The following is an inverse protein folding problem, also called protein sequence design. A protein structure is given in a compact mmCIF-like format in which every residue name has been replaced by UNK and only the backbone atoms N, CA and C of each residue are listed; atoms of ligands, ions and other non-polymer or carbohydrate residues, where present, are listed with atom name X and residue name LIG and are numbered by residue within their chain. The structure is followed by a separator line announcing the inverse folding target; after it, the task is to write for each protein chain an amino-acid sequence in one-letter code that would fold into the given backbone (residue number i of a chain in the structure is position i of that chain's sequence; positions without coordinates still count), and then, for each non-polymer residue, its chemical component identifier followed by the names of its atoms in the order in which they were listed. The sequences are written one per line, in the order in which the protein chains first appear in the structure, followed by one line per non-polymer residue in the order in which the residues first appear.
data_IF_357450346101
#
_entry.id   IF_357450346101
#
_cell.length_a   1.000
_cell.length_b   1.000
_cell.length_c   1.000
_cell.angle_alpha   90.00
_cell.angle_beta   90.00
_cell.angle_gamma   90.00
#
_symmetry.space_group_name_H-M   'P 1'
#
loop_
_entity.id
_entity.type
_entity.pdbx_description
1 polymer ?
#
# COMPACT_ATOMS: atom_id res chain seq x y z
N UNK A 1 -20.05 10.56 -20.82
CA UNK A 1 -19.92 11.64 -19.94
C UNK A 1 -20.49 11.26 -18.49
N UNK A 2 -21.40 10.95 -18.89
CA UNK A 2 -22.47 10.82 -17.80
C UNK A 2 -22.03 9.41 -16.97
N UNK A 3 -21.47 8.04 -17.70
CA UNK A 3 -20.87 7.10 -16.98
C UNK A 3 -19.63 7.09 -16.57
N UNK A 4 -18.38 8.13 -17.05
CA UNK A 4 -17.27 8.59 -16.36
C UNK A 4 -17.36 9.27 -15.17
N UNK A 5 -17.95 10.25 -15.20
CA UNK A 5 -18.43 10.88 -14.36
C UNK A 5 -18.78 9.91 -12.41
N UNK A 6 -19.70 8.81 -12.89
CA UNK A 6 -20.05 7.79 -11.91
C UNK A 6 -19.04 7.35 -11.59
N UNK A 7 -18.08 6.38 -12.56
CA UNK A 7 -16.78 5.79 -12.02
C UNK A 7 -15.85 7.02 -11.35
N UNK A 8 -15.78 8.08 -11.52
CA UNK A 8 -14.60 8.74 -11.18
C UNK A 8 -14.91 9.12 -9.92
N UNK A 9 -16.30 9.35 -9.47
CA UNK A 9 -16.84 9.20 -7.89
C UNK A 9 -17.12 8.37 -7.01
N UNK A 10 -17.37 6.84 -8.02
CA UNK A 10 -17.02 5.73 -7.58
C UNK A 10 -15.75 5.43 -6.72
N UNK A 11 -14.47 5.72 -7.64
CA UNK A 11 -13.05 5.24 -7.17
C UNK A 11 -12.60 6.59 -6.18
N UNK A 12 -13.22 7.67 -5.87
CA UNK A 12 -12.75 8.61 -5.54
C UNK A 12 -13.38 8.15 -3.68
N UNK A 13 -14.63 7.47 -3.45
CA UNK A 13 -15.08 7.20 -2.77
C UNK A 13 -14.52 5.85 -2.31
N UNK A 14 -13.86 5.06 -2.96
CA UNK A 14 -13.28 3.82 -2.30
C UNK A 14 -12.00 4.03 -1.95
N UNK A 15 -11.38 5.63 -2.78
CA UNK A 15 -9.62 5.90 -2.00
C UNK A 15 -10.30 6.30 -0.89
N UNK A 16 -10.90 7.01 -0.35
CA UNK A 16 -11.48 7.70 0.79
C UNK A 16 -11.26 6.75 1.72
N UNK A 17 -12.38 5.46 1.54
CA UNK A 17 -12.55 4.47 2.34
C UNK A 17 -11.58 3.82 2.79
N UNK A 18 -10.43 3.47 1.61
CA UNK A 18 -9.08 2.73 1.66
C UNK A 18 -8.32 3.32 2.87
N UNK A 19 -8.01 4.85 2.30
CA UNK A 19 -7.22 5.82 3.27
C UNK A 19 -7.81 5.38 4.44
N UNK A 20 -8.63 5.26 4.74
CA UNK A 20 -9.01 5.85 6.81
C UNK A 20 -8.82 4.58 7.02
N UNK A 21 -9.31 3.07 6.26
CA UNK A 21 -8.86 1.70 6.85
C UNK A 21 -7.48 2.05 7.70
N UNK A 22 -6.63 1.72 6.15
CA UNK A 22 -5.24 1.82 6.57
C UNK A 22 -5.11 3.00 7.88
N UNK A 23 -5.16 4.36 7.87
CA UNK A 23 -4.69 5.17 8.89
C UNK A 23 -4.69 4.52 10.55
N UNK A 24 -5.96 4.27 10.57
CA UNK A 24 -7.05 3.50 11.48
C UNK A 24 -5.95 2.23 11.74
N UNK A 25 -5.35 1.21 11.21
CA UNK A 25 -5.02 0.23 11.55
C UNK A 25 -3.68 0.39 11.89
N UNK A 26 -2.84 1.34 11.25
CA UNK A 26 -1.71 1.88 11.77
C UNK A 26 -1.86 2.55 12.69
N UNK A 27 -3.28 3.52 13.62
CA UNK A 27 -3.07 3.77 14.55
C UNK A 27 -2.87 2.77 15.74
N UNK A 28 -3.97 2.24 15.70
CA UNK A 28 -4.66 1.26 16.54
C UNK A 28 -3.60 -0.35 16.55
N UNK A 29 -2.43 -0.69 15.73
CA UNK A 29 -1.91 -1.66 15.65
C UNK A 29 -0.32 -1.25 16.20
N UNK A 30 0.31 0.25 16.75
CA UNK A 30 1.52 0.45 16.51
C UNK A 30 2.71 0.11 15.62
N UNK A 31 2.29 -0.54 14.24
CA UNK A 31 3.25 -1.51 13.92
C UNK A 31 3.66 -0.59 12.63
N UNK A 32 4.86 -1.36 12.16
CA UNK A 32 5.48 -0.63 11.40
C UNK A 32 4.62 -1.21 9.50
N UNK A 33 4.43 -0.30 8.78
CA UNK A 33 4.44 -0.42 7.52
C UNK A 33 5.17 -1.01 6.52
N UNK A 34 4.68 -1.87 5.93
CA UNK A 34 5.40 -3.08 4.89
C UNK A 34 4.99 -2.72 3.65
N UNK A 35 5.88 -2.27 3.11
CA UNK A 35 5.25 -2.36 1.06
C UNK A 35 5.96 -2.98 0.61
N UNK A 36 5.22 -3.95 -0.02
CA UNK A 36 5.90 -4.56 -1.17
C UNK A 36 5.09 -4.08 -2.93
N UNK A 37 6.30 -3.67 -3.51
CA UNK A 37 6.42 -2.96 -5.02
C UNK A 37 6.97 -3.68 -6.26
N UNK A 38 5.99 -3.87 -7.19
CA UNK A 38 7.26 -4.01 -8.28
C UNK A 38 8.26 -3.72 -8.96
N UNK A 39 9.38 -4.72 -9.39
CA UNK A 39 10.74 -4.09 -9.91
C UNK A 39 10.53 -4.12 -11.55
N UNK A 40 9.63 -3.01 -11.84
CA UNK A 40 9.81 -2.07 -12.84
C UNK A 40 9.54 -0.33 -12.54
N UNK A 41 9.43 0.47 -13.61
CA UNK A 41 8.81 1.94 -13.21
C UNK A 41 7.82 2.58 -12.64
N UNK A 42 6.84 1.67 -12.65
CA UNK A 42 5.56 1.59 -12.41
C UNK A 42 5.33 1.35 -10.98
N UNK A 43 5.73 0.05 -10.91
CA UNK A 43 6.03 -0.10 -8.75
C UNK A 43 6.70 0.86 -8.18
N UNK A 44 8.18 0.82 -8.74
CA UNK A 44 9.12 2.11 -8.25
C UNK A 44 8.73 3.17 -8.06
N UNK A 45 8.19 3.81 -8.91
CA UNK A 45 7.23 5.09 -8.29
C UNK A 45 6.22 4.91 -7.92
N UNK A 46 5.14 3.86 -7.62
CA UNK A 46 4.19 3.61 -6.61
C UNK A 46 5.15 3.77 -5.30
N UNK A 47 5.56 2.28 -5.34
CA UNK A 47 6.30 2.66 -3.86
C UNK A 47 6.91 4.12 -3.17
N UNK A 48 7.62 4.82 -4.07
CA UNK A 48 8.22 6.10 -3.71
C UNK A 48 7.08 7.06 -3.62
N UNK A 49 6.36 6.98 -4.21
CA UNK A 49 5.00 8.04 -3.95
C UNK A 49 4.35 7.47 -2.50
N UNK A 50 4.21 6.30 -1.92
CA UNK A 50 3.82 5.62 -0.47
C UNK A 50 4.76 6.30 0.48
N UNK A 51 5.98 5.87 0.15
CA UNK A 51 6.74 5.98 0.67
C UNK A 51 7.17 7.48 1.43
N UNK A 52 6.92 8.60 0.48
CA UNK A 52 6.82 9.61 0.69
C UNK A 52 5.75 10.37 1.64
N UNK A 53 4.40 9.94 1.02
CA UNK A 53 3.15 9.93 1.74
C UNK A 53 3.43 9.37 3.55
N UNK A 54 3.76 8.49 3.59
CA UNK A 54 4.41 7.82 5.12
C UNK A 54 5.61 8.74 5.55
N UNK A 55 6.68 9.10 5.06
CA UNK A 55 7.61 10.46 5.74
C UNK A 55 6.58 11.33 5.89
N UNK A 56 5.69 12.43 5.72
CA UNK A 56 5.35 13.27 5.74
C UNK A 56 4.45 12.92 6.88
N UNK A 57 3.82 11.61 7.07
CA UNK A 57 2.95 11.53 8.17
C UNK A 57 4.12 11.19 9.67
N UNK A 58 5.03 11.19 9.31
CA UNK A 58 6.21 10.80 10.13
C UNK A 58 5.35 9.24 10.65
N UNK A 59 5.51 8.40 9.77
CA UNK A 59 5.01 6.82 9.93
C UNK A 59 6.54 5.77 9.45
N UNK A 60 6.47 4.97 10.63
CA UNK A 60 7.80 4.17 9.69
C UNK A 60 7.43 2.99 9.09
N UNK A 61 8.22 3.20 7.80
CA UNK A 61 8.08 2.32 6.69
C UNK A 61 8.96 1.28 6.12
N UNK A 62 8.55 -0.10 5.74
CA UNK A 62 9.70 -0.31 4.98
C UNK A 62 9.05 -0.45 3.19
N UNK A 63 10.46 -0.51 2.41
CA UNK A 63 10.24 -0.61 1.08
C UNK A 63 10.72 -2.12 0.41
N UNK A 64 10.05 -3.00 -0.05
CA UNK A 64 10.72 -4.49 -0.59
C UNK A 64 9.91 -4.11 -2.34
N UNK A 65 10.62 -4.40 -2.92
CA UNK A 65 10.79 -4.65 -4.25
C UNK A 65 11.19 -6.10 -4.93
N UNK A 66 9.74 -6.65 -5.37
CA UNK A 66 9.79 -8.09 -6.26
C UNK A 66 9.39 -8.05 -7.84
N UNK A 67 9.99 -8.83 -8.25
CA UNK A 67 9.79 -9.17 -9.60
C UNK A 67 8.79 -10.01 -9.77
N UNK A 68 8.12 -10.65 -8.99
CA UNK A 68 6.55 -11.18 -9.17
C UNK A 68 6.15 -11.54 -7.56
N UNK A 69 4.83 -11.38 -7.22
CA UNK A 69 4.42 -12.26 -6.13
C UNK A 69 3.89 -13.43 -6.50
N UNK A 70 5.10 -13.94 -6.12
CA UNK A 70 4.63 -15.75 -6.54
C UNK A 70 4.07 -16.21 -4.80
N UNK A 71 3.82 -17.47 -5.10
CA UNK A 71 3.39 -18.62 -3.87
C UNK A 71 4.31 -18.32 -2.82
N UNK A 72 5.72 -18.79 -3.17
CA UNK A 72 6.96 -17.83 -2.31
C UNK A 72 7.26 -17.28 -1.44
N UNK A 73 7.20 -15.92 -2.28
CA UNK A 73 7.10 -14.41 -2.04
C UNK A 73 5.80 -14.67 -0.60
N UNK A 74 4.80 -14.99 -1.06
CA UNK A 74 3.33 -15.08 -0.02
C UNK A 74 3.52 -15.71 1.22
N UNK A 75 4.49 -16.96 1.16
CA UNK A 75 4.26 -17.81 2.14
C UNK A 75 5.72 -16.79 3.02
N UNK A 76 6.89 -16.55 2.48
CA UNK A 76 7.65 -15.85 3.32
C UNK A 76 7.06 -14.42 3.95
N UNK A 77 6.34 -13.85 3.34
CA UNK A 77 6.42 -12.95 3.92
C UNK A 77 4.92 -13.41 5.32
N UNK A 78 4.15 -14.18 5.32
CA UNK A 78 3.34 -14.79 6.23
C UNK A 78 4.05 -15.13 7.00
N UNK A 79 5.23 -15.69 6.97
CA UNK A 79 6.17 -16.18 8.26
C UNK A 79 6.47 -14.68 8.99
N UNK A 80 7.14 -14.15 7.72
CA UNK A 80 7.51 -12.58 8.62
C UNK A 80 6.17 -12.12 9.48
N UNK A 81 5.05 -12.58 9.55
CA UNK A 81 3.89 -11.44 10.26
C UNK A 81 3.47 -12.06 11.68
N UNK A 82 3.73 -13.68 11.03
CA UNK A 82 3.62 -15.04 12.60
C UNK A 82 5.04 -14.90 13.43
N UNK A 83 5.93 -14.25 12.88
CA UNK A 83 7.00 -14.91 13.82
C UNK A 83 7.91 -13.85 15.02
#
# INVERSE_FOLDING_TARGET
MEKLHEKLEKLTENLKIIKEDVLTHIKELHSSIHIYTHLDADGLSSGAILGKCFLRENLPFQITTLRQLEKVEIAKISEKING
#
